data_IF_243994376778
#
_entry.id   IF_243994376778
#
_cell.length_a   1.000
_cell.length_b   1.000
_cell.length_c   1.000
_cell.angle_alpha   90.00
_cell.angle_beta   90.00
_cell.angle_gamma   90.00
#
_symmetry.space_group_name_H-M   'P 1'
#
loop_
_entity.id
_entity.type
_entity.pdbx_description
1 polymer ?
#
# COMPACT_ATOMS: atom_id res chain seq x y z
N UNK A 1 10.44 -11.32 -5.57
CA UNK A 1 10.71 -9.92 -5.97
C UNK A 1 12.10 -9.39 -5.35
N UNK A 2 12.73 -8.54 -5.29
CA UNK A 2 13.78 -8.18 -5.04
C UNK A 2 13.38 -6.86 -3.79
N UNK A 3 13.80 -6.85 -2.38
CA UNK A 3 13.27 -6.15 -1.35
C UNK A 3 13.49 -4.17 -1.85
N UNK A 4 14.34 -4.15 -2.83
CA UNK A 4 14.12 -2.65 -3.21
C UNK A 4 13.63 -2.44 -4.30
N UNK A 5 12.61 -3.16 -5.12
CA UNK A 5 11.78 -2.84 -5.67
C UNK A 5 10.59 -3.02 -4.86
N UNK A 6 10.33 -3.78 -3.76
CA UNK A 6 9.16 -3.69 -2.92
C UNK A 6 9.29 -2.53 -2.10
N UNK A 7 10.17 -2.11 -1.78
CA UNK A 7 10.13 -0.71 -1.10
C UNK A 7 10.03 0.57 -2.44
N UNK A 8 9.86 0.35 -3.17
CA UNK A 8 10.06 1.57 -4.57
C UNK A 8 8.12 1.53 -4.36
N UNK A 9 7.78 0.15 -4.34
CA UNK A 9 5.87 -0.04 -4.42
C UNK A 9 5.48 0.43 -3.49
N UNK A 10 6.17 0.26 -2.13
CA UNK A 10 5.28 0.61 -1.07
C UNK A 10 5.02 1.84 -1.02
N UNK A 11 6.15 2.87 -1.47
CA UNK A 11 6.57 4.22 -1.25
C UNK A 11 5.41 5.14 -2.61
N UNK A 12 5.45 4.14 -3.88
CA UNK A 12 4.33 4.77 -4.36
C UNK A 12 2.84 4.52 -3.98
N UNK A 13 2.79 3.48 -3.33
CA UNK A 13 1.76 2.98 -3.14
C UNK A 13 1.10 3.71 -1.69
N UNK A 14 1.83 4.43 -0.77
CA UNK A 14 1.46 5.22 0.22
C UNK A 14 1.20 6.42 -0.67
N UNK A 15 1.82 7.01 -1.34
CA UNK A 15 2.18 8.54 -1.97
C UNK A 15 0.73 8.86 -2.68
N UNK A 16 0.04 7.64 -3.43
CA UNK A 16 -1.35 7.51 -3.87
C UNK A 16 -2.28 7.41 -2.83
N UNK A 17 -2.54 6.46 -2.08
CA UNK A 17 -3.19 6.62 -0.71
C UNK A 17 -3.72 7.75 -0.23
N UNK A 18 -1.97 8.76 0.29
CA UNK A 18 -2.37 10.01 0.49
C UNK A 18 -3.03 10.77 -0.41
N UNK A 19 -2.99 10.93 -1.18
CA UNK A 19 -3.23 11.85 -2.39
C UNK A 19 -4.74 11.23 -2.90
N UNK A 20 -5.16 10.21 -2.78
CA UNK A 20 -6.41 9.46 -2.63
C UNK A 20 -7.18 10.08 -1.40
N UNK A 21 -6.73 9.95 -0.66
CA UNK A 21 -7.46 10.35 0.86
C UNK A 21 -7.50 11.85 0.84
N UNK A 22 -6.96 12.72 0.91
CA UNK A 22 -7.03 13.69 0.64
C UNK A 22 -8.35 14.56 -0.54
N UNK A 23 -8.01 13.51 -1.33
CA UNK A 23 -9.49 13.68 -2.70
C UNK A 23 -10.67 13.19 -2.22
N UNK A 24 -10.50 11.92 -1.91
CA UNK A 24 -12.03 11.45 -1.75
C UNK A 24 -12.53 11.05 -0.07
N UNK A 25 -11.30 11.39 0.72
CA UNK A 25 -11.73 11.07 2.33
C UNK A 25 -11.37 9.32 2.72
N UNK A 26 -11.03 9.39 3.86
CA UNK A 26 -10.29 7.79 4.06
C UNK A 26 -11.26 6.78 3.75
N UNK A 27 -12.83 7.06 4.28
CA UNK A 27 -13.51 5.31 4.01
C UNK A 27 -13.66 5.43 2.65
N UNK A 28 -13.30 6.28 1.64
CA UNK A 28 -13.68 5.92 0.20
C UNK A 28 -13.52 4.49 -0.35
N UNK A 29 -13.48 4.06 -0.92
CA UNK A 29 -13.47 2.42 -1.39
C UNK A 29 -12.20 3.05 -2.57
N UNK A 30 -11.19 3.65 -2.68
CA UNK A 30 -10.52 3.59 -3.87
C UNK A 30 -9.46 3.86 -2.92
N UNK A 31 -9.44 4.42 -1.46
CA UNK A 31 -8.96 4.81 -0.72
C UNK A 31 -8.35 3.41 0.04
N UNK A 32 -9.32 2.45 0.41
CA UNK A 32 -9.24 1.10 0.90
C UNK A 32 -9.16 0.27 0.15
N UNK A 33 -9.17 0.83 -0.66
CA UNK A 33 -8.44 -0.83 -1.83
C UNK A 33 -6.95 -0.64 -2.03
N UNK A 34 -6.45 0.77 -1.70
CA UNK A 34 -4.88 1.07 -2.22
C UNK A 34 -4.59 1.04 -0.57
N UNK A 35 -4.77 0.97 0.87
CA UNK A 35 -4.64 0.71 1.83
C UNK A 35 -4.11 -1.00 1.97
N UNK A 36 -5.24 -1.73 1.16
CA UNK A 36 -5.20 -2.93 1.04
C UNK A 36 -4.04 -3.38 1.40
N UNK A 37 -3.62 -2.68 -0.92
CA UNK A 37 -2.21 -3.17 -1.66
C UNK A 37 -1.64 -2.57 -0.65
N UNK A 38 -1.30 -1.61 -0.14
CA UNK A 38 -0.25 -1.21 0.95
C UNK A 38 0.43 -2.42 1.89
N UNK A 39 -0.81 -2.65 2.45
CA UNK A 39 -0.34 -3.79 3.67
C UNK A 39 -0.01 -5.06 3.15
N UNK A 40 -0.72 -5.51 1.92
CA UNK A 40 -0.18 -6.43 1.12
C UNK A 40 1.58 -6.59 0.97
N UNK A 41 1.71 -5.42 0.23
CA UNK A 41 3.20 -5.23 0.14
C UNK A 41 4.43 -5.21 1.39
N UNK A 42 3.81 -4.20 2.24
CA UNK A 42 4.08 -4.42 3.68
C UNK A 42 4.62 -5.67 4.04
N UNK A 43 3.31 -6.98 4.02
CA UNK A 43 3.79 -8.11 4.65
C UNK A 43 4.64 -8.76 3.78
N UNK A 44 4.23 -8.78 2.29
CA UNK A 44 5.67 -9.70 1.25
C UNK A 44 7.25 -8.74 1.85
N UNK A 45 7.12 -7.59 2.12
CA UNK A 45 8.33 -7.06 2.16
C UNK A 45 8.73 -8.07 3.66
N UNK A 46 8.11 -7.74 4.73
CA UNK A 46 8.26 -8.08 6.38
C UNK A 46 8.93 -9.89 6.08
N UNK A 47 8.00 -10.20 5.29
CA UNK A 47 8.42 -11.92 4.96
C UNK A 47 7.09 -12.47 5.90
N UNK A 48 6.04 -12.10 6.51
CA UNK A 48 4.64 -12.12 7.00
C UNK A 48 3.77 -12.83 6.01
N UNK A 49 4.24 -14.00 5.66
CA UNK A 49 3.11 -14.80 4.96
C UNK A 49 2.06 -15.20 6.02
N UNK A 50 0.86 -14.18 5.97
CA UNK A 50 -0.44 -14.95 6.60
C UNK A 50 -0.47 -16.22 5.96
N UNK A 51 -0.04 -17.14 6.67
CA UNK A 51 -0.39 -18.82 5.95
C UNK A 51 -2.23 -18.62 6.50
#
# INVERSE_FOLDING_TARGET
>A
MNKSILLEKIEQCREEMITLSCSYGLTADVVVQSSKQLDKLLNEYIGEVSA
#
